data_IF_705405123985
#
_entry.id   IF_705405123985
#
_cell.length_a   1.000
_cell.length_b   1.000
_cell.length_c   1.000
_cell.angle_alpha   90.00
_cell.angle_beta   90.00
_cell.angle_gamma   90.00
#
_symmetry.space_group_name_H-M   'P 1'
#
loop_
_entity.id
_entity.type
_entity.pdbx_description
1 polymer ?
#
# COMPACT_ATOMS: atom_id res chain seq x y z
N UNK A 1 6.10 17.73 12.09
CA UNK A 1 4.91 17.09 12.21
C UNK A 1 4.37 17.12 10.34
N UNK A 2 3.97 15.48 10.15
CA UNK A 2 3.25 15.50 8.98
C UNK A 2 1.68 15.82 9.23
N UNK A 3 1.10 16.64 8.52
CA UNK A 3 -0.43 17.16 8.49
C UNK A 3 -1.32 16.45 7.61
N UNK A 4 -2.01 15.19 7.94
CA UNK A 4 -2.85 14.30 6.98
C UNK A 4 -4.17 15.48 6.67
N UNK A 5 -4.74 15.28 5.48
CA UNK A 5 -5.66 16.09 5.78
C UNK A 5 -7.43 15.45 4.96
N UNK A 6 -8.09 16.12 5.89
CA UNK A 6 -9.15 16.12 5.53
C UNK A 6 -10.26 16.75 5.02
N UNK A 7 -11.25 16.18 4.24
CA UNK A 7 -12.01 17.14 3.85
C UNK A 7 -13.26 17.60 4.01
N UNK A 8 -13.97 18.84 4.57
CA UNK A 8 -14.81 18.96 5.63
C UNK A 8 -15.21 20.54 4.95
N UNK A 9 -16.73 20.61 4.26
CA UNK A 9 -17.28 22.31 3.31
C UNK A 9 -16.25 22.33 2.23
N UNK A 10 -15.87 21.25 1.65
CA UNK A 10 -15.10 21.39 0.31
C UNK A 10 -13.43 21.93 0.75
N UNK A 11 -13.22 21.75 1.59
CA UNK A 11 -11.78 22.28 2.49
C UNK A 11 -11.22 21.33 3.14
N UNK A 12 -9.74 21.30 2.33
CA UNK A 12 -9.07 20.80 3.05
C UNK A 12 -8.19 21.48 4.72
N UNK A 13 -8.83 20.24 5.63
CA UNK A 13 -8.32 20.75 7.06
C UNK A 13 -7.39 19.83 7.73
N UNK A 14 -6.67 20.05 8.64
CA UNK A 14 -5.75 19.09 9.49
C UNK A 14 -6.58 18.23 9.81
N UNK A 15 -6.03 16.98 10.09
CA UNK A 15 -6.83 15.94 10.81
C UNK A 15 -7.08 16.31 12.65
N UNK A 16 -8.25 15.79 12.71
CA UNK A 16 -8.40 16.21 14.42
C UNK A 16 -7.79 15.12 15.10
N UNK A 17 -7.12 16.00 16.24
CA UNK A 17 -6.61 15.78 17.70
C UNK A 17 -7.06 13.99 18.06
N UNK A 18 -6.07 13.41 18.09
CA UNK A 18 -6.29 11.93 18.66
C UNK A 18 -5.16 11.53 19.50
N UNK A 19 -5.72 10.62 20.89
CA UNK A 19 -4.88 10.11 21.66
C UNK A 19 -3.54 9.58 21.38
N UNK A 20 -2.29 9.77 22.19
CA UNK A 20 -0.96 8.95 21.34
C UNK A 20 -1.32 7.67 21.99
N UNK A 21 -2.17 7.45 22.68
CA UNK A 21 -2.24 5.94 23.51
C UNK A 21 -3.21 5.30 22.53
N UNK A 22 -3.58 5.71 21.29
CA UNK A 22 -4.82 4.69 20.77
C UNK A 22 -3.56 4.53 19.33
N UNK A 23 -2.31 5.39 19.45
CA UNK A 23 -1.02 5.12 18.46
C UNK A 23 -0.01 3.19 19.13
N UNK A 24 -0.73 2.89 19.89
CA UNK A 24 -0.01 2.19 20.87
C UNK A 24 0.30 0.39 20.29
N UNK A 25 -0.86 -0.21 19.00
CA UNK A 25 -0.64 -1.32 18.70
C UNK A 25 0.19 -1.07 17.30
N UNK A 26 0.43 -2.23 17.03
CA UNK A 26 1.25 -3.25 16.14
C UNK A 26 0.44 -2.99 14.54
N UNK A 27 -1.64 -2.54 14.57
CA UNK A 27 -2.42 -2.17 13.82
C UNK A 27 -1.94 -1.07 12.70
N UNK A 28 -0.98 0.20 12.80
CA UNK A 28 -0.75 1.12 12.01
C UNK A 28 0.74 1.92 12.76
N UNK A 29 0.54 3.47 12.22
CA UNK A 29 1.13 4.06 12.79
C UNK A 29 2.70 4.09 12.91
N UNK A 30 2.85 3.19 11.69
CA UNK A 30 4.71 3.43 11.12
C UNK A 30 4.69 4.85 9.88
N UNK A 31 5.46 5.62 10.76
CA UNK A 31 6.14 6.87 9.32
C UNK A 31 7.66 6.00 9.10
N UNK A 32 6.96 6.41 7.96
CA UNK A 32 8.31 6.01 6.71
C UNK A 32 7.81 6.84 5.69
N UNK A 33 9.34 6.82 4.83
CA UNK A 33 9.25 8.18 3.55
C UNK A 33 9.31 6.04 2.35
N UNK A 34 9.76 6.95 0.82
CA UNK A 34 9.21 5.95 0.17
C UNK A 34 10.81 5.13 -0.35
N UNK A 35 12.19 5.96 -0.04
CA UNK A 35 13.56 5.45 0.19
C UNK A 35 13.62 4.27 1.26
N UNK A 36 12.78 4.39 2.48
CA UNK A 36 12.82 3.53 3.91
C UNK A 36 12.00 2.14 3.34
N UNK A 37 10.58 2.31 2.24
CA UNK A 37 10.17 1.23 1.65
C UNK A 37 10.40 0.73 0.94
N UNK A 38 11.58 1.16 -0.14
CA UNK A 38 12.49 1.00 -1.61
C UNK A 38 13.63 -0.44 -0.84
N UNK A 39 13.92 0.01 0.67
CA UNK A 39 14.98 -0.83 1.00
C UNK A 39 14.11 -1.78 2.13
N UNK A 40 13.19 -1.81 2.52
CA UNK A 40 12.28 -2.67 2.78
C UNK A 40 12.06 -4.18 1.96
N UNK A 41 11.43 -3.14 0.62
CA UNK A 41 11.24 -4.59 -0.34
C UNK A 41 11.85 -5.21 -1.11
N UNK A 42 13.63 -4.18 -1.21
CA UNK A 42 14.82 -4.89 -1.51
C UNK A 42 15.20 -5.71 -0.71
N UNK A 43 14.92 -5.63 0.51
CA UNK A 43 15.47 -6.89 1.71
C UNK A 43 14.86 -8.41 1.54
N UNK A 44 13.50 -7.89 1.93
CA UNK A 44 12.33 -9.34 1.51
C UNK A 44 12.81 -9.68 0.35
N UNK A 45 12.98 -9.48 -0.81
CA UNK A 45 12.84 -10.17 -2.03
C UNK A 45 14.02 -11.38 -2.25
N UNK A 46 15.25 -10.48 -1.33
CA UNK A 46 16.56 -11.08 -1.93
C UNK A 46 16.49 -12.27 -0.12
N UNK A 47 15.20 -12.54 0.58
CA UNK A 47 15.10 -13.05 1.99
C UNK A 47 16.12 -12.72 2.51
N UNK A 48 16.74 -10.96 2.97
CA UNK A 48 17.56 -10.93 3.83
C UNK A 48 17.51 -11.52 5.41
N UNK A 49 16.24 -11.28 5.86
CA UNK A 49 16.22 -11.07 7.32
C UNK A 49 15.41 -12.81 7.11
N UNK A 50 14.26 -12.83 7.11
CA UNK A 50 13.45 -14.35 6.68
C UNK A 50 13.98 -15.17 5.57
N UNK A 51 14.81 -16.11 6.05
CA UNK A 51 15.13 -16.92 4.90
C UNK A 51 14.69 -18.72 4.93
N UNK A 52 13.99 -18.60 6.16
CA UNK A 52 12.89 -20.06 6.62
C UNK A 52 11.51 -19.82 5.37
N UNK A 53 11.63 -20.95 4.62
CA UNK A 53 10.54 -20.82 3.59
C UNK A 53 8.68 -20.71 4.67
N UNK A 54 9.16 -22.33 5.90
CA UNK A 54 8.00 -22.25 5.88
C UNK A 54 7.33 -20.92 6.84
N UNK A 55 8.19 -20.14 7.14
CA UNK A 55 7.72 -19.04 7.62
C UNK A 55 7.23 -17.11 6.51
N UNK A 56 8.17 -17.47 5.44
CA UNK A 56 8.01 -16.48 4.22
C UNK A 56 6.74 -16.95 3.44
N UNK A 57 6.85 -18.20 3.01
CA UNK A 57 5.62 -18.42 1.89
C UNK A 57 3.96 -17.58 2.14
N UNK A 58 3.89 -18.00 3.52
CA UNK A 58 2.69 -17.28 4.20
C UNK A 58 2.74 -16.50 3.79
N UNK A 59 3.22 -15.52 4.09
CA UNK A 59 3.44 -14.06 3.71
C UNK A 59 2.72 -13.23 2.85
N UNK A 60 3.34 -14.31 1.68
CA UNK A 60 3.54 -14.03 -0.08
C UNK A 60 2.50 -14.40 -0.82
N UNK A 61 1.66 -15.46 0.02
CA UNK A 61 0.73 -15.68 -0.72
C UNK A 61 -0.62 -15.19 -1.23
N UNK A 62 -0.50 -14.86 -2.31
CA UNK A 62 -1.65 -14.13 -3.01
C UNK A 62 -3.00 -13.95 -2.73
N UNK A 63 -3.23 -12.56 -2.47
CA UNK A 63 -5.06 -11.87 -2.24
C UNK A 63 -6.05 -12.52 -2.83
N UNK A 64 -5.15 -12.23 -4.44
CA UNK A 64 -6.13 -12.53 -5.32
C UNK A 64 -4.87 -12.96 -6.59
N UNK A 65 -5.56 -13.32 -7.64
CA UNK A 65 -5.49 -12.92 -8.83
C UNK A 65 -6.09 -12.03 -10.23
N UNK A 66 -4.93 -10.90 -10.49
CA UNK A 66 -5.63 -9.80 -11.58
C UNK A 66 -5.35 -9.93 -12.97
N UNK A 67 -5.85 -10.28 -13.89
CA UNK A 67 -5.75 -10.43 -15.07
C UNK A 67 -4.50 -11.68 -15.30
N UNK A 68 -4.53 -12.37 -14.81
CA UNK A 68 -3.81 -13.52 -14.67
C UNK A 68 -2.39 -13.39 -13.75
N UNK A 69 -2.24 -12.64 -13.27
CA UNK A 69 -0.82 -12.27 -12.36
C UNK A 69 -1.45 -11.96 -11.01
N UNK A 70 -0.68 -13.05 -9.75
CA UNK A 70 -0.66 -12.78 -8.33
C UNK A 70 -0.14 -12.01 -7.99
N UNK A 71 -1.15 -11.47 -7.07
CA UNK A 71 -0.99 -10.01 -6.57
C UNK A 71 -0.87 -10.13 -5.00
N UNK A 72 -0.41 -9.40 -4.29
CA UNK A 72 -0.08 -8.96 -2.26
C UNK A 72 -0.51 -7.83 -2.63
N UNK A 73 -1.51 -7.49 -1.67
CA UNK A 73 -1.85 -5.98 -1.43
C UNK A 73 -1.84 -5.31 -0.17
N UNK A 74 -2.17 -4.32 0.29
CA UNK A 74 -2.46 -4.05 1.46
C UNK A 74 -2.58 -2.01 1.36
N UNK A 75 -4.12 -1.94 1.89
CA UNK A 75 -3.87 -0.29 2.39
C UNK A 75 -3.53 -0.01 3.74
N UNK A 76 -3.56 1.16 3.74
CA UNK A 76 -3.57 1.82 5.24
C UNK A 76 -4.15 3.22 5.64
N UNK A 77 -5.14 3.07 6.20
CA UNK A 77 -5.93 4.34 6.65
C UNK A 77 -5.67 5.45 8.18
N UNK A 78 -5.20 6.63 7.97
CA UNK A 78 -4.81 6.86 9.15
C UNK A 78 -4.68 8.40 9.62
N UNK A 79 -6.17 9.00 10.00
CA UNK A 79 -6.22 10.89 10.48
C UNK A 79 -5.75 11.27 9.18
N UNK A 80 -6.45 11.21 8.19
CA UNK A 80 -5.92 11.78 6.71
C UNK A 80 -4.95 11.50 5.54
N UNK A 81 -4.23 10.27 6.16
CA UNK A 81 -3.44 9.85 5.72
C UNK A 81 -4.20 8.12 4.56
N UNK A 82 -3.93 8.10 3.77
CA UNK A 82 -4.05 6.88 3.14
C UNK A 82 -2.53 6.44 2.21
N UNK A 83 -2.32 5.09 2.26
CA UNK A 83 -1.47 4.21 1.95
C UNK A 83 -1.65 2.96 1.10
N UNK A 84 -1.19 2.66 0.10
CA UNK A 84 -1.08 1.43 -0.29
C UNK A 84 -0.07 0.57 -1.20
N UNK A 85 0.07 -0.55 -0.95
CA UNK A 85 0.77 -0.91 -1.87
C UNK A 85 0.66 -1.75 -2.39
N UNK A 86 1.16 -2.51 -3.65
CA UNK A 86 0.53 -4.02 -4.71
C UNK A 86 1.86 -4.25 -5.09
N UNK A 87 2.23 -5.38 -5.18
CA UNK A 87 3.30 -6.47 -5.36
C UNK A 87 2.40 -7.54 -6.51
N UNK A 88 2.75 -7.32 -7.87
CA UNK A 88 2.76 -7.98 -8.93
C UNK A 88 4.06 -8.92 -9.03
N UNK A 89 3.56 -10.37 -8.64
CA UNK A 89 4.71 -11.31 -8.04
C UNK A 89 5.11 -12.04 -9.34
N UNK A 90 4.52 -12.53 -10.25
CA UNK A 90 4.89 -12.63 -11.05
C UNK A 90 6.29 -12.02 -12.33
N UNK A 91 6.08 -11.01 -12.20
CA UNK A 91 6.78 -10.07 -12.69
C UNK A 91 7.56 -9.03 -11.82
N UNK A 92 7.26 -9.36 -10.66
CA UNK A 92 8.54 -8.60 -9.79
C UNK A 92 7.90 -6.98 -9.85
N UNK A 93 6.98 -6.78 -9.78
CA UNK A 93 6.90 -4.77 -10.00
C UNK A 93 5.84 -4.72 -8.46
N UNK A 94 6.24 -3.95 -7.92
CA UNK A 94 5.80 -3.19 -6.60
C UNK A 94 5.45 -1.84 -7.16
N UNK A 95 4.12 -1.41 -6.59
CA UNK A 95 4.25 0.32 -6.82
C UNK A 95 3.18 0.32 -5.32
N UNK A 96 3.74 1.34 -4.66
CA UNK A 96 3.67 2.03 -3.36
C UNK A 96 3.13 3.33 -3.24
N UNK A 97 2.12 3.55 -3.08
CA UNK A 97 1.46 5.04 -3.09
C UNK A 97 1.54 5.72 -1.10
N UNK A 98 1.86 6.93 -1.16
CA UNK A 98 1.57 7.26 -0.04
C UNK A 98 0.74 8.77 -0.07
N UNK A 99 -0.34 9.37 0.28
CA UNK A 99 -1.35 10.59 -0.04
C UNK A 99 -1.39 10.89 1.82
N UNK A 100 -1.11 12.41 1.69
CA UNK A 100 -2.11 12.86 3.08
C UNK A 100 -3.14 13.55 2.99
N UNK A 101 -3.95 12.72 2.47
CA UNK A 101 -5.82 13.17 2.31
C UNK A 101 -6.12 12.18 2.18
N UNK A 102 -7.16 12.06 3.00
CA UNK A 102 -8.40 10.75 2.76
C UNK A 102 -9.32 10.65 1.95
N UNK A 103 -9.19 11.83 1.11
CA UNK A 103 -10.27 11.72 -0.07
C UNK A 103 -9.45 11.10 -1.66
N UNK A 104 -8.03 10.90 -1.06
CA UNK A 104 -7.26 10.01 -2.35
C UNK A 104 -7.66 8.30 -2.38
N UNK A 105 -8.28 8.75 -3.51
CA UNK A 105 -7.86 6.82 -4.60
C UNK A 105 -6.55 6.61 -4.49
N UNK A 106 -6.43 6.17 -3.39
CA UNK A 106 -4.96 5.35 -3.43
C UNK A 106 -4.29 3.88 -4.49
N UNK A 107 -6.01 3.07 -4.64
CA UNK A 107 -5.83 2.29 -5.05
C UNK A 107 -5.74 2.54 -6.78
N UNK A 108 -7.16 3.12 -7.29
CA UNK A 108 -6.60 3.70 -8.32
C UNK A 108 -5.70 4.35 -9.04
N UNK A 109 -5.20 5.64 -7.95
CA UNK A 109 -3.63 5.54 -8.37
C UNK A 109 -2.86 4.67 -8.98
N UNK A 110 -2.57 3.32 -8.00
CA UNK A 110 -1.69 2.34 -8.00
C UNK A 110 -2.05 1.44 -9.26
N UNK A 111 -3.42 1.73 -9.73
CA UNK A 111 -3.39 0.61 -11.07
C UNK A 111 -3.39 1.10 -11.67
N UNK A 112 -3.22 2.62 -12.37
CA UNK A 112 -2.97 3.55 -13.20
C UNK A 112 -1.34 3.98 -13.57
N UNK A 113 -0.67 3.62 -12.40
CA UNK A 113 0.86 3.43 -12.08
C UNK A 113 1.20 2.38 -12.65
N UNK A 114 0.54 1.33 -12.56
CA UNK A 114 1.08 -0.21 -13.09
C UNK A 114 0.63 -0.21 -14.61
N UNK A 115 -0.36 0.15 -15.03
CA UNK A 115 -0.48 -0.08 -16.22
C UNK A 115 -0.05 1.51 -17.11
N UNK A 116 0.83 2.40 -16.89
CA UNK A 116 1.60 3.16 -17.04
C UNK A 116 2.77 2.86 -17.10
N UNK A 117 3.33 1.59 -16.12
CA UNK A 117 4.63 1.17 -16.10
C UNK A 117 4.76 -0.20 -17.75
N UNK A 118 3.81 -0.86 -17.67
CA UNK A 118 3.02 -1.62 -18.35
C UNK A 118 1.67 -1.53 -18.88
N UNK A 119 1.33 -1.58 -20.31
CA UNK A 119 -0.18 -1.84 -20.15
C UNK A 119 -0.95 -3.39 -19.89
N UNK A 120 -0.05 -4.76 -19.80
CA UNK A 120 -0.56 -5.64 -19.68
C UNK A 120 -0.13 -6.14 -17.81
N UNK A 121 -0.16 -5.34 -16.74
CA UNK A 121 -0.60 -4.93 -15.78
C UNK A 121 -1.56 -4.46 -15.36
N UNK A 122 -2.51 -3.86 -16.31
CA UNK A 122 -4.13 -3.23 -15.77
C UNK A 122 -4.43 -3.92 -15.01
N UNK A 123 -4.90 -3.69 -13.76
CA UNK A 123 -5.73 -4.16 -12.96
C UNK A 123 -7.14 -3.98 -13.30
N UNK A 124 -7.38 -4.86 -13.99
CA UNK A 124 -9.26 -4.57 -14.33
C UNK A 124 -9.86 -5.53 -13.31
N UNK A 125 -10.89 -5.11 -12.34
CA UNK A 125 -11.66 -5.27 -11.42
C UNK A 125 -12.27 -6.59 -12.86
N UNK A 126 -12.71 -7.52 -12.57
CA UNK A 126 -13.27 -8.42 -12.81
C UNK A 126 -14.62 -8.00 -12.49
N UNK A 127 -15.24 -7.37 -13.18
CA UNK A 127 -17.10 -7.04 -13.36
C UNK A 127 -17.70 -8.09 -13.59
N UNK A 128 -17.28 -9.23 -12.76
CA UNK A 128 -18.64 -10.05 -12.52
C UNK A 128 -18.70 -10.77 -11.68
N UNK A 129 -19.85 -10.05 -10.46
CA UNK A 129 -20.40 -11.17 -9.64
C UNK A 129 -22.25 -10.56 -9.47
#
# INVERSE_FOLDING_TARGET
MLGGYGLVDDKFKNQEWVSPSLNTFADGALYLNIYEIVKWETGLNIKKILKDKASFDPMWSPDETVSGMHVVKHGGTWQGFESYIIRVLDVKVTVVIFANADVADVEEIASNVLEMFDSQLALKSDENE
#
